data_IF_095647848037
#
_entry.id   IF_095647848037
#
_cell.length_a   1.000
_cell.length_b   1.000
_cell.length_c   1.000
_cell.angle_alpha   90.00
_cell.angle_beta   90.00
_cell.angle_gamma   90.00
#
_symmetry.space_group_name_H-M   'P 1'
#
loop_
_entity.id
_entity.type
_entity.pdbx_description
1 polymer ?
#
# COMPACT_ATOMS: atom_id res chain seq x y z
N UNK A 1 -6.31 8.16 -18.43
CA UNK A 1 -6.41 7.63 -16.76
C UNK A 1 -5.78 7.02 -16.08
N UNK A 2 -6.26 5.67 -16.27
CA UNK A 2 -5.23 4.13 -15.49
C UNK A 2 -4.13 4.61 -15.24
N UNK A 3 -3.39 5.47 -16.35
CA UNK A 3 -1.78 5.70 -15.85
C UNK A 3 -1.61 6.77 -14.82
N UNK A 4 -2.48 7.93 -15.22
CA UNK A 4 -2.54 8.98 -14.37
C UNK A 4 -2.53 8.68 -12.65
N UNK A 5 -4.11 7.60 -12.28
CA UNK A 5 -3.69 6.99 -11.51
C UNK A 5 -2.76 6.41 -10.63
N UNK A 6 -2.14 5.48 -11.60
CA UNK A 6 -1.42 4.67 -11.32
C UNK A 6 0.00 5.90 -10.67
N UNK A 7 0.30 6.83 -11.33
CA UNK A 7 1.39 7.81 -10.69
C UNK A 7 1.22 8.07 -9.41
N UNK A 8 0.05 8.31 -9.18
CA UNK A 8 -0.79 9.03 -7.94
C UNK A 8 -0.29 7.76 -6.64
N UNK A 9 -1.23 6.65 -7.01
CA UNK A 9 -1.15 5.61 -5.87
C UNK A 9 0.78 5.57 -5.79
N UNK A 10 1.21 5.52 -6.62
CA UNK A 10 2.35 4.76 -7.04
C UNK A 10 3.60 6.12 -6.34
N UNK A 11 2.94 7.42 -5.83
CA UNK A 11 4.08 8.08 -5.47
C UNK A 11 4.85 9.04 -6.45
N UNK A 12 4.89 8.90 -7.55
CA UNK A 12 5.57 9.29 -8.95
C UNK A 12 5.60 10.84 -8.31
N UNK A 13 3.89 11.36 -8.50
CA UNK A 13 3.64 12.69 -8.73
C UNK A 13 2.63 13.07 -6.90
N UNK A 14 2.84 13.83 -6.60
CA UNK A 14 2.31 14.21 -5.72
C UNK A 14 0.87 15.36 -5.80
N UNK A 15 1.65 16.26 -6.80
CA UNK A 15 0.35 16.95 -7.61
C UNK A 15 0.71 17.68 -9.18
N UNK A 16 -0.53 17.51 -9.64
CA UNK A 16 0.19 18.18 -11.43
C UNK A 16 0.34 19.54 -11.07
N UNK A 17 0.92 20.09 -11.66
CA UNK A 17 1.49 21.37 -11.81
C UNK A 17 1.34 22.57 -13.23
N UNK A 18 1.04 23.49 -12.99
CA UNK A 18 0.71 24.09 -13.96
C UNK A 18 2.17 24.71 -14.86
N UNK A 19 2.74 24.69 -15.92
CA UNK A 19 3.32 25.09 -16.69
C UNK A 19 2.95 26.36 -17.71
N UNK A 20 4.12 27.36 -17.85
CA UNK A 20 3.77 28.43 -18.87
C UNK A 20 4.85 28.45 -20.13
N UNK A 21 3.85 28.05 -21.51
CA UNK A 21 4.23 28.41 -22.58
C UNK A 21 4.53 29.24 -23.04
N UNK A 22 5.08 29.74 -23.89
CA UNK A 22 4.97 30.75 -24.52
C UNK A 22 4.68 30.87 -26.04
N UNK A 23 4.47 29.52 -26.56
CA UNK A 23 3.84 29.53 -27.62
C UNK A 23 2.10 28.77 -27.72
N UNK A 24 2.01 27.65 -26.69
CA UNK A 24 0.90 26.74 -25.98
C UNK A 24 0.08 27.50 -24.97
N UNK A 25 0.48 28.18 -24.57
CA UNK A 25 -0.44 28.55 -23.18
C UNK A 25 0.12 28.10 -21.73
N UNK A 26 -1.38 27.70 -21.28
CA UNK A 26 -0.98 27.02 -20.09
C UNK A 26 -0.68 24.62 -20.26
N UNK A 27 0.35 24.75 -19.83
CA UNK A 27 0.63 23.24 -19.95
C UNK A 27 0.12 22.45 -18.65
N UNK A 28 0.16 21.04 -18.52
CA UNK A 28 0.51 20.34 -17.73
C UNK A 28 1.28 19.33 -18.27
N UNK A 29 2.59 19.52 -17.98
CA UNK A 29 4.03 18.38 -18.57
C UNK A 29 3.94 17.07 -18.38
N UNK A 30 3.56 17.32 -17.57
CA UNK A 30 2.89 15.74 -16.86
C UNK A 30 2.09 14.55 -17.15
N UNK A 31 1.07 15.62 -17.76
CA UNK A 31 0.00 14.91 -18.86
C UNK A 31 0.63 14.68 -20.52
N UNK A 32 1.66 15.60 -20.71
CA UNK A 32 2.19 15.24 -22.45
C UNK A 32 2.55 13.53 -22.67
N UNK A 33 2.56 12.17 -21.87
CA UNK A 33 2.20 11.12 -22.23
C UNK A 33 0.72 10.34 -22.26
N UNK A 34 -0.22 11.86 -21.44
CA UNK A 34 -1.31 10.91 -22.02
C UNK A 34 -2.70 11.31 -22.39
N UNK A 35 -2.12 12.12 -22.68
CA UNK A 35 -3.16 13.48 -23.68
C UNK A 35 -2.16 13.86 -24.67
N UNK A 36 -3.14 13.31 -25.79
CA UNK A 36 -2.24 13.43 -27.14
C UNK A 36 -2.05 15.19 -27.89
N UNK A 37 -2.88 15.85 -27.73
CA UNK A 37 -3.34 17.07 -27.70
C UNK A 37 -2.94 18.07 -26.57
N UNK A 38 -1.83 18.62 -26.42
CA UNK A 38 -2.00 19.75 -24.91
C UNK A 38 -2.50 20.79 -24.62
N UNK A 39 -4.00 21.20 -25.87
CA UNK A 39 -4.96 21.92 -25.63
C UNK A 39 -6.06 21.13 -24.75
N UNK A 40 -6.48 19.60 -24.98
CA UNK A 40 -7.35 19.45 -24.48
C UNK A 40 -7.03 18.95 -22.88
N UNK A 41 -5.71 19.43 -22.33
CA UNK A 41 -5.21 19.01 -20.83
C UNK A 41 -6.04 19.38 -19.96
N UNK A 42 -6.30 21.21 -19.72
CA UNK A 42 -7.28 21.68 -19.10
C UNK A 42 -8.59 21.20 -19.54
N UNK A 43 -9.43 20.99 -20.51
CA UNK A 43 -10.36 20.48 -20.37
C UNK A 43 -10.58 18.61 -19.74
N UNK A 44 -9.50 18.04 -20.06
CA UNK A 44 -9.72 16.67 -19.48
C UNK A 44 -9.73 16.90 -17.71
N UNK A 45 -8.70 17.77 -17.43
CA UNK A 45 -8.76 17.96 -15.91
C UNK A 45 -9.84 18.55 -14.83
N UNK A 46 -10.61 19.45 -15.81
CA UNK A 46 -11.87 19.83 -15.35
C UNK A 46 -12.73 19.02 -14.86
N UNK A 47 -12.76 18.06 -16.10
CA UNK A 47 -13.63 16.72 -16.31
C UNK A 47 -13.55 15.59 -14.89
N UNK A 48 -11.97 15.34 -14.68
CA UNK A 48 -11.43 14.73 -13.29
C UNK A 48 -12.11 15.62 -11.81
N UNK A 49 -11.96 16.89 -12.47
CA UNK A 49 -12.18 17.60 -10.77
C UNK A 49 -13.62 17.31 -11.14
N UNK A 50 -14.38 17.31 -11.77
CA UNK A 50 -15.96 17.42 -11.73
C UNK A 50 -16.84 15.63 -11.31
N UNK A 51 -15.72 14.82 -11.83
CA UNK A 51 -16.05 13.49 -10.56
C UNK A 51 -15.32 13.00 -9.56
N UNK A 52 -14.99 14.44 -9.03
CA UNK A 52 -14.07 13.88 -7.61
C UNK A 52 -13.08 13.05 -7.28
N UNK A 53 -12.59 13.05 -8.59
CA UNK A 53 -11.01 11.93 -8.80
C UNK A 53 -9.73 13.20 -8.74
N UNK A 54 -10.15 14.38 -9.26
CA UNK A 54 -8.85 15.41 -8.41
C UNK A 54 -9.75 15.99 -7.93
N UNK A 55 -8.89 17.03 -6.46
CA UNK A 55 -9.26 18.18 -6.68
C UNK A 55 -8.33 19.48 -7.00
N UNK A 56 -9.11 20.32 -7.13
CA UNK A 56 -8.32 22.00 -7.79
C UNK A 56 -8.19 22.55 -6.95
N UNK A 57 -6.75 23.20 -6.99
CA UNK A 57 -6.16 24.28 -6.14
C UNK A 57 -5.83 25.52 -6.80
N UNK A 58 -6.31 26.48 -6.77
CA UNK A 58 -5.89 28.09 -7.69
C UNK A 58 -3.66 28.45 -6.97
N UNK A 59 -3.52 27.98 -7.91
CA UNK A 59 -2.05 28.43 -7.69
C UNK A 59 -1.43 29.54 -8.18
N UNK A 60 -2.28 29.88 -9.23
CA UNK A 60 -1.72 31.27 -10.23
C UNK A 60 -2.70 31.92 -10.34
N UNK A 61 -2.15 33.54 -11.35
CA UNK A 61 -2.93 33.83 -12.42
C UNK A 61 -2.01 34.35 -13.53
N UNK A 62 -3.12 34.61 -14.33
CA UNK A 62 -2.59 35.07 -15.83
C UNK A 62 -3.59 35.53 -16.84
N UNK A 63 -2.89 36.64 -17.65
CA UNK A 63 -3.81 37.83 -18.42
C UNK A 63 -3.93 37.12 -19.37
N UNK A 64 -5.17 36.66 -19.90
CA UNK A 64 -5.81 36.52 -20.51
C UNK A 64 -6.40 37.35 -22.02
N UNK A 65 -6.69 37.20 -23.22
CA UNK A 65 -7.27 38.01 -24.18
C UNK A 65 -8.73 37.65 -24.01
N UNK A 66 -9.68 38.81 -23.97
CA UNK A 66 -10.93 39.02 -23.54
C UNK A 66 -11.52 38.65 -25.11
N UNK A 67 -11.08 38.62 -26.56
CA UNK A 67 -11.06 38.28 -27.58
C UNK A 67 -11.10 36.42 -27.82
N UNK A 68 -9.77 35.77 -27.45
CA UNK A 68 -9.62 34.66 -27.58
C UNK A 68 -9.99 33.34 -26.49
N UNK A 69 -9.34 34.45 -25.71
CA UNK A 69 -9.26 33.50 -23.84
C UNK A 69 -7.72 33.23 -23.93
N UNK A 70 -6.62 33.37 -24.88
CA UNK A 70 -5.16 32.73 -25.04
C UNK A 70 -4.54 33.64 -23.93
N UNK A 71 -3.28 32.91 -24.01
CA UNK A 71 -2.42 33.86 -22.44
C UNK A 71 -2.15 35.16 -22.88
N UNK A 72 -2.01 35.93 -22.88
CA UNK A 72 -1.16 37.16 -22.94
C UNK A 72 0.77 36.84 -23.01
N UNK A 73 0.88 37.67 -23.95
CA UNK A 73 2.66 37.76 -24.46
C UNK A 73 2.66 39.48 -23.41
N UNK A 74 3.78 39.58 -22.47
CA UNK A 74 4.03 40.76 -22.49
C UNK A 74 5.19 40.58 -23.09
N UNK A 75 4.77 41.92 -24.05
CA UNK A 75 5.97 42.65 -24.63
C UNK A 75 6.36 44.14 -24.51
N UNK A 76 7.36 44.57 -23.67
CA UNK A 76 8.09 45.55 -23.48
C UNK A 76 8.77 46.39 -24.80
N UNK A 77 7.78 46.96 -25.68
CA UNK A 77 8.43 48.02 -26.50
C UNK A 77 8.76 49.60 -25.95
N UNK A 78 10.61 49.53 -26.17
CA UNK A 78 11.11 50.79 -25.60
C UNK A 78 11.26 52.22 -26.39
N UNK A 79 10.50 52.93 -26.30
CA UNK A 79 10.31 54.34 -27.45
C UNK A 79 11.66 54.26 -27.31
N UNK A 80 12.61 54.56 -28.38
CA UNK A 80 13.95 55.15 -28.85
C UNK A 80 13.57 56.49 -28.31
N UNK A 81 14.84 57.19 -27.57
CA UNK A 81 14.60 58.51 -27.21
C UNK A 81 15.27 59.49 -27.93
N UNK A 82 13.73 60.02 -28.17
CA UNK A 82 13.73 61.32 -29.60
C UNK A 82 13.12 62.22 -28.97
N UNK A 83 12.64 62.36 -27.82
CA UNK A 83 12.04 63.82 -27.44
C UNK A 83 12.88 64.35 -26.47
N UNK A 84 13.28 65.34 -26.39
CA UNK A 84 14.28 66.50 -25.27
C UNK A 84 13.12 66.70 -24.36
N UNK A 85 12.50 66.30 -23.99
CA UNK A 85 11.48 66.85 -23.13
C UNK A 85 11.49 65.78 -21.63
N UNK A 86 12.37 65.64 -20.91
CA UNK A 86 12.97 64.72 -19.85
C UNK A 86 11.89 64.65 -18.61
N UNK A 87 10.61 64.87 -18.99
CA UNK A 87 9.03 64.43 -17.51
C UNK A 87 8.38 63.49 -18.09
N UNK A 88 9.59 62.13 -17.71
CA UNK A 88 9.14 60.83 -17.52
C UNK A 88 8.81 59.89 -18.90
N UNK A 89 9.62 58.31 -18.77
CA UNK A 89 9.32 57.61 -19.99
C UNK A 89 7.50 57.25 -19.89
N UNK A 90 7.03 57.35 -20.50
CA UNK A 90 5.31 56.64 -20.78
C UNK A 90 5.76 54.99 -20.73
N UNK A 91 5.87 54.31 -19.89
CA UNK A 91 5.45 53.04 -20.33
C UNK A 91 4.49 52.47 -20.39
N UNK A 92 3.91 52.45 -21.83
CA UNK A 92 2.63 51.82 -21.94
C UNK A 92 3.39 50.14 -22.25
N UNK A 93 2.96 49.23 -21.34
CA UNK A 93 2.65 48.10 -21.53
C UNK A 93 1.67 47.26 -22.57
N UNK A 94 1.83 47.67 -23.68
CA UNK A 94 1.05 46.86 -24.39
C UNK A 94 1.74 45.12 -24.54
N UNK A 95 0.48 44.20 -24.60
CA UNK A 95 0.21 42.99 -24.36
C UNK A 95 -0.70 42.12 -26.14
N UNK A 96 0.52 42.04 -26.54
CA UNK A 96 -0.03 41.48 -28.38
C UNK A 96 -0.53 39.52 -27.51
N UNK A 97 -1.33 39.75 -27.95
CA UNK A 97 -2.84 38.37 -28.20
C UNK A 97 -1.58 37.69 -29.27
N UNK A 98 -1.28 36.08 -29.21
CA UNK A 98 -0.67 35.84 -30.52
C UNK A 98 -1.32 34.79 -31.42
N UNK A 99 -2.81 34.69 -30.56
CA UNK A 99 -3.37 33.75 -31.50
C UNK A 99 -4.59 34.42 -32.61
N UNK A 100 -5.11 35.65 -31.80
CA UNK A 100 -5.80 36.75 -32.75
C UNK A 100 -5.06 37.94 -32.75
N UNK A 101 -3.96 38.30 -32.94
CA UNK A 101 -3.10 39.30 -33.30
C UNK A 101 -3.67 40.95 -32.48
N UNK A 102 -4.31 40.51 -31.42
CA UNK A 102 -5.11 42.10 -31.17
C UNK A 102 -3.77 42.43 -29.75
N UNK A 103 -3.50 43.91 -29.45
CA UNK A 103 -2.75 44.72 -28.80
C UNK A 103 -3.60 45.31 -28.11
N UNK A 104 -3.57 44.43 -26.52
CA UNK A 104 -4.48 45.40 -25.52
C UNK A 104 -3.74 45.66 -23.81
N UNK A 105 -4.19 46.80 -23.29
CA UNK A 105 -3.27 47.05 -22.38
C UNK A 105 -3.42 46.39 -20.95
N UNK A 106 -2.88 46.13 -19.99
CA UNK A 106 -3.08 45.40 -18.46
C UNK A 106 -4.72 45.63 -18.34
N UNK A 107 -4.77 46.70 -18.00
CA UNK A 107 -6.48 47.19 -17.30
C UNK A 107 -7.52 46.15 -18.49
N UNK A 108 -6.96 46.58 -19.88
CA UNK A 108 -7.86 45.86 -20.79
C UNK A 108 -8.16 44.23 -20.91
N UNK A 109 -7.31 43.73 -20.42
CA UNK A 109 -7.00 42.23 -20.38
C UNK A 109 -7.62 41.45 -19.19
N UNK A 110 -8.27 40.29 -19.24
CA UNK A 110 -8.73 39.40 -18.20
C UNK A 110 -7.52 38.56 -17.27
N UNK A 111 -8.58 38.65 -16.37
CA UNK A 111 -7.17 37.85 -15.04
C UNK A 111 -7.76 36.29 -15.20
N UNK A 112 -7.26 35.62 -15.67
CA UNK A 112 -7.78 33.86 -15.37
C UNK A 112 -6.98 33.17 -14.49
N UNK A 113 -7.47 32.72 -13.39
CA UNK A 113 -7.21 31.06 -12.32
C UNK A 113 -6.20 30.46 -12.82
N UNK A 114 -5.08 30.21 -12.64
CA UNK A 114 -4.53 28.63 -12.87
C UNK A 114 -4.51 27.82 -11.91
N UNK A 115 -4.47 26.80 -12.19
CA UNK A 115 -4.89 25.52 -11.50
C UNK A 115 -3.59 24.56 -11.02
N UNK A 116 -3.66 24.21 -9.51
CA UNK A 116 -2.99 22.22 -9.63
C UNK A 116 -3.76 21.31 -9.12
N UNK A 117 -3.78 20.20 -9.27
CA UNK A 117 -4.38 19.65 -9.30
C UNK A 117 -3.56 17.93 -8.18
N UNK A 118 -4.52 17.92 -7.76
CA UNK A 118 -4.03 16.67 -6.53
C UNK A 118 -5.36 15.46 -6.35
N UNK A 119 -4.77 14.46 -6.23
CA UNK A 119 -5.93 13.42 -6.27
C UNK A 119 -6.50 13.16 -5.26
N UNK A 120 -8.45 12.87 -5.46
CA UNK A 120 -8.56 12.88 -3.90
C UNK A 120 -8.92 11.56 -3.32
N UNK A 121 -8.81 11.87 -1.89
CA UNK A 121 -8.40 10.78 -1.23
C UNK A 121 -9.14 9.18 -1.23
N UNK A 122 -10.39 9.54 -1.79
CA UNK A 122 -11.40 8.17 -2.04
C UNK A 122 -11.31 7.56 -3.29
N UNK A 123 -10.43 8.76 -4.38
CA UNK A 123 -10.06 8.17 -5.65
C UNK A 123 -8.74 7.21 -5.41
N UNK A 124 -7.86 7.51 -4.70
CA UNK A 124 -6.66 6.77 -4.23
C UNK A 124 -7.21 5.03 -3.78
N UNK A 125 -8.37 5.24 -2.98
CA UNK A 125 -8.76 3.62 -2.30
C UNK A 125 -9.32 3.43 -3.43
N UNK A 126 -10.36 3.73 -4.77
CA UNK A 126 -10.78 3.26 -5.49
C UNK A 126 -10.03 2.15 -6.56
N UNK A 127 -8.91 4.06 -7.17
CA UNK A 127 -7.88 3.11 -7.70
C UNK A 127 -6.83 2.03 -7.46
N UNK A 128 -6.44 1.74 -6.03
CA UNK A 128 -5.63 0.63 -5.54
C UNK A 128 -6.71 -0.64 -5.55
N UNK A 129 -7.41 -0.37 -4.79
CA UNK A 129 -8.69 -1.72 -5.10
C UNK A 129 -8.14 -2.36 -6.71
N UNK A 130 -8.39 -1.08 -7.90
CA UNK A 130 -8.46 -2.04 -9.18
C UNK A 130 -6.69 -2.43 -9.36
N UNK A 131 -6.10 -1.56 -9.03
CA UNK A 131 -5.00 -1.83 -9.50
C UNK A 131 -3.80 -2.75 -8.83
N UNK A 132 -3.97 -3.29 -7.21
CA UNK A 132 -3.16 -4.03 -6.24
C UNK A 132 -4.04 -5.39 -5.86
N UNK A 133 -5.30 -4.63 -5.57
CA UNK A 133 -6.24 -5.92 -4.64
C UNK A 133 -6.51 -6.93 -5.77
N UNK A 134 -7.14 -6.45 -7.16
CA UNK A 134 -7.58 -7.58 -7.92
C UNK A 134 -6.22 -8.50 -8.72
N UNK A 135 -5.46 -8.16 -9.11
CA UNK A 135 -4.21 -8.73 -9.56
C UNK A 135 -3.55 -9.54 -8.19
N UNK A 136 -3.63 -9.17 -6.77
CA UNK A 136 -3.35 -9.96 -5.92
C UNK A 136 -4.38 -11.19 -5.56
N UNK A 137 -5.33 -11.02 -5.39
CA UNK A 137 -6.09 -12.14 -5.41
C UNK A 137 -6.22 -13.41 -6.53
N UNK A 138 -6.24 -12.28 -7.91
CA UNK A 138 -5.13 -14.01 -8.58
C UNK A 138 -3.98 -14.57 -8.68
N UNK A 139 -3.29 -13.68 -8.22
CA UNK A 139 -1.90 -14.22 -7.81
C UNK A 139 -1.78 -15.52 -6.40
N UNK A 140 -2.97 -15.08 -5.50
CA UNK A 140 -3.13 -15.91 -4.65
C UNK A 140 -3.94 -17.04 -5.10
N UNK A 141 -4.88 -17.04 -5.88
CA UNK A 141 -6.11 -18.02 -6.08
C UNK A 141 -4.88 -19.28 -7.14
N UNK A 142 -4.04 -18.21 -8.12
CA UNK A 142 -3.43 -19.34 -8.58
C UNK A 142 -2.46 -20.34 -8.11
N UNK A 143 -1.97 -20.08 -6.70
CA UNK A 143 -1.21 -20.85 -5.77
C UNK A 143 -1.80 -21.55 -4.83
N UNK A 144 -3.19 -21.49 -5.36
CA UNK A 144 -4.58 -22.53 -4.40
C UNK A 144 -4.25 -22.02 -3.14
N UNK A 145 -4.62 -20.74 -3.10
CA UNK A 145 -5.63 -20.30 -1.77
C UNK A 145 -6.98 -19.83 -2.28
N UNK A 146 -7.77 -20.30 -1.52
CA UNK A 146 -9.28 -18.99 -0.98
C UNK A 146 -9.13 -17.59 -0.74
N UNK A 147 -9.79 -16.86 -1.50
CA UNK A 147 -9.67 -15.56 -0.93
C UNK A 147 -10.81 -15.08 -0.25
N UNK A 148 -11.09 -14.05 0.22
CA UNK A 148 -12.24 -12.94 0.46
C UNK A 148 -11.73 -11.73 0.52
N UNK A 149 -12.15 -11.01 -0.01
CA UNK A 149 -11.92 -9.42 -0.01
C UNK A 149 -13.70 -8.82 0.09
N UNK A 150 -13.65 -7.60 1.12
CA UNK A 150 -13.03 -7.34 2.44
C UNK A 150 -13.29 -8.89 3.34
N UNK A 151 -12.39 -9.51 3.68
CA UNK A 151 -12.02 -10.57 4.39
C UNK A 151 -12.33 -10.04 6.05
N UNK A 152 -13.73 -11.00 6.91
CA UNK A 152 -13.81 -11.23 8.25
C UNK A 152 -12.92 -12.70 8.90
N UNK A 153 -12.74 -12.47 10.14
CA UNK A 153 -12.17 -13.67 11.06
C UNK A 153 -12.93 -13.38 12.41
N UNK A 154 -13.17 -13.93 12.81
CA UNK A 154 -13.45 -14.19 14.14
C UNK A 154 -12.30 -14.26 15.12
N UNK A 155 -11.83 -13.62 15.84
CA UNK A 155 -10.79 -13.74 17.27
C UNK A 155 -11.40 -14.81 18.20
N UNK A 156 -10.52 -14.69 19.02
CA UNK A 156 -10.61 -15.96 19.82
C UNK A 156 -11.49 -15.08 21.34
N UNK A 157 -11.00 -13.74 21.18
CA UNK A 157 -12.30 -12.92 22.19
C UNK A 157 -13.75 -13.16 21.53
N UNK A 158 -13.98 -13.63 20.11
CA UNK A 158 -15.05 -13.55 19.85
C UNK A 158 -15.75 -12.03 19.04
N UNK A 159 -14.82 -11.20 19.14
CA UNK A 159 -14.41 -10.11 18.47
C UNK A 159 -14.42 -10.13 17.06
N UNK A 160 -14.91 -9.76 15.86
CA UNK A 160 -15.18 -9.80 14.72
C UNK A 160 -14.03 -8.85 13.89
N UNK A 161 -12.97 -9.19 13.55
CA UNK A 161 -11.82 -8.19 12.47
C UNK A 161 -11.56 -8.01 11.19
N UNK A 162 -12.29 -7.12 10.47
CA UNK A 162 -11.98 -7.20 9.66
C UNK A 162 -10.65 -6.56 9.01
N UNK A 163 -9.84 -7.84 7.52
CA UNK A 163 -8.92 -7.43 7.14
C UNK A 163 -8.62 -7.27 5.98
N UNK A 164 -8.23 -6.42 4.78
CA UNK A 164 -8.40 -6.06 3.33
C UNK A 164 -8.60 -7.49 2.67
N UNK A 165 -7.62 -8.52 2.81
CA UNK A 165 -7.89 -9.81 2.21
C UNK A 165 -7.76 -10.82 3.42
N UNK A 166 -8.09 -12.23 3.47
CA UNK A 166 -8.22 -13.34 4.39
C UNK A 166 -7.93 -14.24 3.08
N UNK A 167 -6.75 -15.10 3.01
CA UNK A 167 -6.83 -16.30 2.52
C UNK A 167 -6.56 -17.38 2.74
N UNK A 168 -7.17 -18.56 2.65
CA UNK A 168 -7.03 -20.27 3.03
C UNK A 168 -6.47 -20.96 2.11
N UNK A 169 -5.25 -21.40 2.59
CA UNK A 169 -5.35 -22.56 1.11
C UNK A 169 -5.53 -23.76 1.32
N UNK A 170 -6.47 -24.12 0.43
CA UNK A 170 -7.26 -24.77 -0.55
C UNK A 170 -7.13 -26.12 0.15
N UNK A 171 -8.39 -26.88 0.93
CA UNK A 171 -8.61 -27.88 1.30
C UNK A 171 -8.31 -27.43 3.69
N UNK A 172 -7.55 -26.39 3.93
CA UNK A 172 -7.63 -26.12 5.09
C UNK A 172 -8.31 -24.59 5.68
N UNK A 173 -9.32 -24.38 6.08
CA UNK A 173 -9.78 -23.16 6.78
C UNK A 173 -9.45 -22.83 7.91
N UNK A 174 -8.54 -23.86 8.97
CA UNK A 174 -7.57 -23.50 10.06
C UNK A 174 -6.92 -22.53 10.10
N UNK A 175 -6.49 -22.69 8.92
CA UNK A 175 -4.94 -21.76 8.59
C UNK A 175 -5.14 -20.86 7.96
N UNK A 176 -5.12 -19.45 8.28
CA UNK A 176 -5.22 -18.07 7.19
C UNK A 176 -3.71 -17.51 7.00
N UNK A 177 -3.85 -16.77 5.79
CA UNK A 177 -3.08 -15.99 5.53
C UNK A 177 -3.76 -14.36 5.48
N UNK A 178 -3.06 -13.06 5.91
CA UNK A 178 -4.28 -12.38 6.36
C UNK A 178 -2.85 -10.82 5.15
N UNK A 179 -3.91 -9.98 4.53
CA UNK A 179 -3.21 -9.09 3.91
C UNK A 179 -3.54 -7.90 4.51
N UNK A 180 -3.21 -6.63 4.88
CA UNK A 180 -3.38 -5.15 4.44
C UNK A 180 -2.87 -4.67 4.24
N UNK A 181 -3.36 -3.42 3.22
CA UNK A 181 -2.96 -2.30 2.44
C UNK A 181 -2.82 -1.10 3.37
N UNK A 182 -1.44 -0.62 3.29
CA UNK A 182 -1.65 0.96 3.71
C UNK A 182 -0.71 1.81 2.33
N UNK A 183 -2.09 1.98 2.20
CA UNK A 183 -1.67 2.84 0.60
C UNK A 183 -1.87 4.24 1.02
N UNK A 184 -1.15 5.40 0.56
CA UNK A 184 -1.13 6.87 0.41
C UNK A 184 -0.08 7.27 -0.12
N UNK A 185 0.16 8.78 0.01
CA UNK A 185 1.21 9.70 -0.82
C UNK A 185 2.48 9.54 0.20
N UNK A 186 1.89 9.91 1.41
CA UNK A 186 3.43 9.37 2.29
C UNK A 186 3.47 8.39 3.00
N UNK A 187 4.90 8.53 3.63
CA UNK A 187 5.47 7.69 4.46
C UNK A 187 4.44 7.20 5.47
N UNK A 188 3.79 5.61 5.58
CA UNK A 188 3.15 5.19 7.03
C UNK A 188 3.91 5.15 8.32
N UNK A 189 3.18 5.84 9.19
CA UNK A 189 3.15 5.81 10.67
C UNK A 189 3.37 4.03 11.24
N UNK A 190 3.25 4.65 12.65
CA UNK A 190 3.44 2.80 13.48
C UNK A 190 1.42 2.39 13.27
N UNK A 191 0.71 3.18 12.79
CA UNK A 191 -1.10 3.22 13.08
C UNK A 191 -1.11 1.71 12.70
N UNK A 192 -1.02 1.64 11.41
CA UNK A 192 -1.64 0.13 10.41
C UNK A 192 -0.63 -0.73 11.24
N UNK A 193 0.38 -0.93 11.59
CA UNK A 193 1.16 -2.07 12.24
C UNK A 193 0.61 -2.32 13.42
N UNK A 194 0.28 -1.29 14.03
CA UNK A 194 -0.56 -1.50 15.36
C UNK A 194 -1.97 -1.88 15.12
N UNK A 195 -2.57 -1.60 14.31
CA UNK A 195 -4.31 -2.20 13.88
C UNK A 195 -3.86 -3.74 13.23
N UNK A 196 -2.96 -3.95 12.45
CA UNK A 196 -2.75 -5.39 12.07
C UNK A 196 -2.13 -6.25 13.16
N UNK A 197 -1.44 -5.85 14.16
CA UNK A 197 -0.94 -6.89 15.51
C UNK A 197 -2.16 -6.81 16.54
N UNK A 198 -3.07 -5.97 16.30
CA UNK A 198 -4.31 -6.09 17.25
C UNK A 198 -5.21 -7.43 16.79
N UNK A 199 -5.33 -7.25 15.33
CA UNK A 199 -5.80 -8.14 14.84
C UNK A 199 -5.79 -8.98 14.58
N UNK A 200 -4.37 -9.50 14.39
CA UNK A 200 -3.24 -10.79 14.31
C UNK A 200 -3.24 -11.20 15.60
N UNK A 201 -3.13 -10.86 16.80
CA UNK A 201 -2.89 -11.66 17.98
C UNK A 201 -4.16 -11.90 18.25
N UNK A 202 -5.43 -11.82 17.98
CA UNK A 202 -7.11 -12.11 18.35
C UNK A 202 -7.04 -13.22 17.08
N UNK A 203 -6.77 -12.84 15.85
CA UNK A 203 -7.44 -14.00 15.00
C UNK A 203 -6.23 -15.07 14.62
N UNK A 204 -4.70 -14.78 15.04
CA UNK A 204 -4.28 -15.90 15.08
C UNK A 204 -3.74 -16.39 13.72
N UNK A 205 -3.50 -15.75 12.95
CA UNK A 205 -3.01 -16.31 11.33
C UNK A 205 -1.89 -16.85 11.10
N UNK A 206 -1.49 -17.89 10.06
CA UNK A 206 -0.46 -17.86 10.16
C UNK A 206 0.77 -17.12 9.64
N UNK A 207 0.49 -16.33 9.06
CA UNK A 207 1.50 -15.62 8.30
C UNK A 207 -0.09 -13.88 8.26
N UNK A 208 1.52 -12.83 8.57
CA UNK A 208 0.56 -11.18 8.36
C UNK A 208 1.42 -10.60 7.49
N UNK A 209 0.62 -10.14 6.35
CA UNK A 209 1.70 -9.15 6.00
C UNK A 209 0.87 -7.71 5.55
N UNK A 210 1.30 -6.61 5.78
CA UNK A 210 1.18 -5.93 5.39
C UNK A 210 1.95 -5.44 4.09
N UNK A 211 0.85 -4.70 3.22
CA UNK A 211 2.02 -4.20 1.81
C UNK A 211 1.46 -2.68 1.92
N UNK A 212 2.69 -1.55 2.02
CA UNK A 212 2.68 -0.52 2.23
C UNK A 212 3.30 -0.05 0.68
N UNK A 213 2.51 1.37 0.65
CA UNK A 213 2.50 2.03 -0.56
C UNK A 213 3.04 3.52 0.29
N UNK A 214 3.64 4.61 0.07
CA UNK A 214 5.31 3.88 -1.14
C UNK A 214 5.95 3.11 -0.03
N UNK A 215 6.15 3.78 1.34
CA UNK A 215 6.82 3.06 2.41
C UNK A 215 6.25 3.00 3.67
N UNK A 216 6.49 1.77 4.98
CA UNK A 216 6.67 2.71 6.05
C UNK A 216 7.68 3.54 6.81
N UNK A 217 7.49 3.96 7.72
CA UNK A 217 8.64 4.96 8.21
C UNK A 217 9.41 3.85 8.94
N UNK A 218 10.87 4.10 9.56
CA UNK A 218 11.58 3.18 10.40
C UNK A 218 11.19 2.45 11.25
N UNK A 219 10.80 2.97 12.27
CA UNK A 219 10.00 3.06 13.12
C UNK A 219 8.82 2.13 13.34
N UNK A 220 8.20 2.27 12.73
CA UNK A 220 6.61 1.36 12.06
C UNK A 220 7.84 0.08 11.22
N UNK A 221 8.93 -0.08 10.45
CA UNK A 221 9.34 -1.03 9.99
C UNK A 221 9.68 -2.05 11.34
N UNK A 222 10.50 -1.37 12.40
CA UNK A 222 11.12 -2.14 13.71
C UNK A 222 10.18 -2.13 14.59
N UNK A 223 8.63 -1.82 14.21
CA UNK A 223 7.77 -2.24 15.54
C UNK A 223 6.89 -3.28 14.49
N UNK A 224 6.80 -3.76 13.19
CA UNK A 224 6.41 -5.00 12.45
C UNK A 224 7.00 -5.93 12.51
N UNK A 225 8.34 -6.19 12.59
CA UNK A 225 9.27 -6.81 12.66
C UNK A 225 9.57 -7.30 14.00
N UNK A 226 9.01 -6.42 15.04
CA UNK A 226 9.20 -7.13 16.29
C UNK A 226 7.53 -7.58 16.81
N UNK A 227 6.64 -7.41 15.95
CA UNK A 227 5.77 -8.15 16.03
C UNK A 227 5.45 -9.24 15.50
N UNK A 228 6.32 -9.37 14.39
CA UNK A 228 6.29 -11.10 13.41
C UNK A 228 5.44 -10.55 11.58
N UNK A 229 5.23 -9.74 11.69
CA UNK A 229 4.47 -8.80 10.76
C UNK A 229 5.51 -8.32 9.31
N UNK A 230 5.28 -9.50 8.66
CA UNK A 230 6.36 -9.51 7.02
C UNK A 230 5.62 -7.94 6.38
N UNK A 231 6.54 -7.05 6.70
CA UNK A 231 5.90 -6.21 5.38
C UNK A 231 6.72 -6.07 4.28
N UNK A 232 6.16 -5.77 2.97
CA UNK A 232 6.20 -5.71 1.40
C UNK A 232 6.58 -4.27 1.26
N UNK A 233 6.86 -3.13 0.93
CA UNK A 233 6.90 -1.94 0.57
C UNK A 233 7.46 -1.81 -0.78
N UNK A 234 6.54 -1.09 -1.46
CA UNK A 234 6.92 -0.98 -2.90
C UNK A 234 6.30 0.98 -3.44
N UNK A 235 7.44 0.86 -4.56
CA UNK A 235 6.64 1.94 -5.58
C UNK A 235 6.28 1.63 -6.68
N UNK A 236 6.04 0.48 -7.14
CA UNK A 236 5.64 -0.69 -8.54
C UNK A 236 4.95 -1.18 -8.23
N UNK A 237 4.31 -1.89 -8.98
CA UNK A 237 3.41 -3.09 -9.43
C UNK A 237 4.28 -4.46 -9.62
N UNK A 238 5.27 -3.96 -10.82
CA UNK A 238 6.56 -4.72 -11.01
C UNK A 238 7.32 -5.63 -9.41
N UNK A 239 7.88 -4.86 -9.02
CA UNK A 239 8.67 -4.79 -7.41
C UNK A 239 7.65 -5.56 -6.57
N UNK A 240 6.72 -5.44 -6.42
CA UNK A 240 5.80 -6.34 -5.65
C UNK A 240 5.69 -7.65 -6.01
N UNK A 241 5.22 -8.07 -7.34
CA UNK A 241 5.01 -9.45 -7.29
C UNK A 241 6.63 -10.04 -7.14
N UNK A 242 7.14 -9.92 -7.30
CA UNK A 242 9.01 -10.16 -7.47
C UNK A 242 9.24 -10.39 -5.89
N UNK A 243 8.57 -10.24 -4.78
CA UNK A 243 8.82 -10.35 -3.91
C UNK A 243 7.31 -10.82 -3.02
N UNK A 244 6.22 -10.58 -3.61
CA UNK A 244 5.14 -11.53 -2.99
C UNK A 244 5.66 -13.00 -3.63
N UNK A 245 6.35 -13.14 -4.77
CA UNK A 245 6.68 -14.59 -5.29
C UNK A 245 7.46 -15.23 -3.95
N UNK A 246 8.25 -14.62 -2.97
CA UNK A 246 9.29 -14.99 -2.56
C UNK A 246 8.96 -15.37 -1.01
N UNK A 247 7.71 -14.14 -0.63
CA UNK A 247 7.03 -14.19 0.50
C UNK A 247 5.99 -15.40 0.44
N UNK A 248 5.21 -15.26 -0.61
CA UNK A 248 3.98 -16.81 -0.25
C UNK A 248 4.33 -17.11 -1.23
N UNK A 249 4.36 -18.82 -0.90
CA UNK A 249 5.28 -19.69 -1.99
C UNK A 249 3.16 -20.37 -1.94
N UNK A 250 3.51 -21.14 -2.97
CA UNK A 250 2.25 -21.96 -3.35
C UNK A 250 1.46 -22.93 -2.18
N UNK A 251 0.49 -22.99 -1.67
CA UNK A 251 -0.20 -23.79 -1.27
C UNK A 251 0.40 -24.99 -0.57
N UNK A 252 0.78 -25.75 -1.97
CA UNK A 252 1.30 -27.42 -1.82
C UNK A 252 2.18 -26.94 -1.60
N UNK A 253 3.64 -26.63 -1.63
CA UNK A 253 4.58 -25.84 -0.73
C UNK A 253 4.92 -25.70 0.50
N UNK A 254 3.59 -24.97 0.93
CA UNK A 254 3.66 -24.77 2.31
C UNK A 254 3.72 -25.84 3.13
N UNK A 255 4.25 -26.84 2.85
CA UNK A 255 4.79 -28.19 3.65
C UNK A 255 4.82 -27.63 5.26
N UNK A 256 3.55 -27.30 6.12
CA UNK A 256 3.33 -27.23 7.22
C UNK A 256 4.26 -28.28 8.28
N UNK A 257 5.10 -28.94 7.72
CA UNK A 257 5.79 -30.49 8.68
C UNK A 257 6.41 -29.13 9.59
N UNK A 258 6.13 -30.01 10.87
CA UNK A 258 6.89 -29.26 12.29
C UNK A 258 7.09 -28.05 12.75
N UNK A 259 7.22 -28.00 13.91
CA UNK A 259 7.97 -27.18 14.74
C UNK A 259 8.74 -26.50 13.50
N UNK A 260 8.88 -25.56 12.53
CA UNK A 260 10.29 -24.77 11.82
C UNK A 260 11.55 -24.59 12.68
N UNK A 261 12.44 -24.44 12.49
CA UNK A 261 13.62 -24.64 12.74
C UNK A 261 13.43 -22.88 13.83
N UNK A 262 13.35 -22.17 13.09
CA UNK A 262 13.24 -20.86 13.62
C UNK A 262 12.17 -20.35 14.76
N UNK A 263 10.68 -21.11 14.89
CA UNK A 263 10.20 -21.63 16.15
C UNK A 263 10.74 -22.24 16.88
N UNK A 264 11.72 -23.13 16.83
CA UNK A 264 11.99 -23.70 17.64
C UNK A 264 13.18 -23.28 18.46
N UNK A 265 13.99 -22.39 17.76
CA UNK A 265 14.79 -21.35 18.22
C UNK A 265 14.00 -20.08 18.93
N UNK A 266 12.76 -19.47 18.71
CA UNK A 266 12.11 -19.03 19.38
C UNK A 266 11.96 -19.38 20.76
N UNK A 267 11.51 -20.50 20.98
CA UNK A 267 11.26 -21.33 22.21
C UNK A 267 11.98 -21.01 23.30
N UNK A 268 11.77 -20.88 24.41
CA UNK A 268 12.25 -21.11 25.76
C UNK A 268 13.12 -22.46 25.79
N UNK A 269 14.21 -22.29 26.09
CA UNK A 269 15.16 -23.45 26.04
C UNK A 269 14.23 -24.76 26.84
N UNK A 270 13.86 -24.57 28.09
CA UNK A 270 13.01 -25.51 28.80
C UNK A 270 11.99 -26.17 28.14
N UNK A 271 11.30 -25.27 26.80
CA UNK A 271 9.82 -26.10 26.48
C UNK A 271 10.60 -26.62 24.75
N UNK A 272 11.54 -25.80 24.50
CA UNK A 272 12.34 -26.62 23.42
C UNK A 272 12.85 -27.83 23.01
N UNK A 273 13.13 -28.79 23.94
CA UNK A 273 13.70 -30.09 23.93
C UNK A 273 12.56 -30.82 24.02
N UNK A 274 11.51 -30.55 24.73
CA UNK A 274 10.47 -31.30 24.41
C UNK A 274 9.63 -30.92 22.84
N UNK A 275 9.81 -29.80 22.72
CA UNK A 275 8.96 -29.63 21.48
C UNK A 275 9.60 -30.42 19.92
N UNK A 276 11.01 -30.60 19.92
CA UNK A 276 11.99 -31.34 19.27
C UNK A 276 11.48 -32.83 19.36
N UNK A 277 11.51 -33.63 20.64
CA UNK A 277 11.12 -34.57 20.75
C UNK A 277 9.77 -35.62 19.81
N UNK A 278 8.84 -34.45 20.13
CA UNK A 278 7.33 -34.51 19.45
C UNK A 278 7.50 -34.27 18.21
N UNK A 279 8.35 -33.27 17.51
CA UNK A 279 8.43 -33.41 16.32
C UNK A 279 9.12 -34.06 15.45
N UNK A 280 10.05 -35.02 16.31
CA UNK A 280 10.67 -36.03 15.31
C UNK A 280 10.24 -37.47 15.56
N UNK A 281 9.35 -37.40 17.10
CA UNK A 281 8.30 -38.72 17.11
C UNK A 281 7.08 -39.01 16.72
N UNK A 282 6.68 -37.64 15.95
CA UNK A 282 4.99 -37.63 15.52
C UNK A 282 4.31 -37.34 16.61
N UNK A 283 3.99 -38.28 17.04
CA UNK A 283 2.79 -38.53 18.30
C UNK A 283 3.35 -39.25 19.54
N UNK A 284 3.45 -38.62 20.88
CA UNK A 284 4.27 -39.37 21.61
C UNK A 284 3.50 -38.96 22.88
N UNK A 285 3.59 -39.94 24.15
CA UNK A 285 3.25 -39.31 25.18
C UNK A 285 4.28 -38.67 26.31
N UNK A 286 3.61 -37.92 27.31
CA UNK A 286 4.23 -37.61 28.12
C UNK A 286 5.74 -38.19 29.13
N UNK A 287 5.19 -40.09 29.25
CA UNK A 287 6.04 -40.59 29.59
C UNK A 287 7.06 -41.18 28.75
N UNK A 288 6.99 -41.20 27.33
CA UNK A 288 8.14 -41.33 26.29
C UNK A 288 9.07 -39.90 26.50
N UNK A 289 8.02 -39.13 26.25
CA UNK A 289 9.60 -37.80 26.33
C UNK A 289 9.95 -37.53 27.52
N UNK A 290 9.57 -37.67 28.80
CA UNK A 290 10.37 -38.24 29.99
C UNK A 290 11.42 -39.00 30.01
N UNK A 291 11.53 -40.40 29.10
CA UNK A 291 12.78 -40.98 29.20
C UNK A 291 13.51 -40.65 28.44
N UNK A 292 13.60 -39.74 27.28
CA UNK A 292 14.08 -38.99 26.18
C UNK A 292 14.94 -37.91 27.00
N UNK A 293 14.25 -36.72 27.18
CA UNK A 293 14.65 -36.10 27.83
C UNK A 293 15.64 -36.11 29.39
N UNK A 294 15.49 -36.92 29.87
CA UNK A 294 15.21 -37.75 31.30
C UNK A 294 15.18 -36.20 32.27
N UNK A 295 13.75 -35.47 31.92
CA UNK A 295 13.15 -35.19 33.21
C UNK A 295 11.97 -35.99 33.62
N UNK A 296 11.54 -35.11 34.85
CA UNK A 296 10.80 -35.73 35.38
C UNK A 296 9.44 -35.82 34.06
N UNK A 297 8.21 -37.38 34.65
CA UNK A 297 6.87 -36.58 33.60
C UNK A 297 6.28 -35.89 34.18
N UNK A 298 6.47 -35.48 35.31
CA UNK A 298 5.31 -34.39 35.80
C UNK A 298 5.86 -32.61 35.14
N UNK A 299 6.61 -32.68 34.93
CA UNK A 299 7.49 -31.60 34.20
C UNK A 299 7.81 -31.83 32.51
N UNK A 300 7.35 -32.71 32.18
CA UNK A 300 7.63 -33.03 30.74
C UNK A 300 6.09 -33.03 30.35
N UNK A 301 5.02 -33.40 31.37
CA UNK A 301 3.58 -33.24 31.08
C UNK A 301 3.13 -31.36 31.54
N UNK A 302 3.93 -31.16 32.22
CA UNK A 302 3.38 -29.40 32.25
C UNK A 302 4.57 -28.79 30.98
N UNK A 303 5.21 -28.82 30.16
CA UNK A 303 6.12 -28.14 28.88
C UNK A 303 5.13 -28.70 28.12
N UNK A 304 4.91 -30.02 27.53
CA UNK A 304 3.75 -30.37 26.68
C UNK A 304 2.51 -29.39 27.09
N UNK A 305 1.68 -29.61 28.03
CA UNK A 305 0.45 -28.80 28.15
C UNK A 305 0.60 -27.43 28.19
N UNK A 306 1.79 -26.85 28.13
CA UNK A 306 2.33 -25.69 28.01
C UNK A 306 2.50 -25.24 26.10
N UNK A 307 2.90 -26.13 25.35
CA UNK A 307 3.24 -25.73 24.11
C UNK A 307 1.99 -25.71 23.39
N UNK A 308 1.10 -26.57 24.17
CA UNK A 308 -0.58 -27.01 23.55
C UNK A 308 -1.21 -25.77 23.38
N UNK A 309 -1.41 -25.16 24.70
CA UNK A 309 -1.51 -23.88 25.06
C UNK A 309 -1.10 -22.50 24.59
N UNK A 310 0.35 -22.50 24.05
CA UNK A 310 0.58 -21.50 22.73
C UNK A 310 0.21 -21.94 21.35
N UNK A 311 -0.23 -23.17 20.87
CA UNK A 311 -0.93 -23.43 19.80
C UNK A 311 0.11 -24.61 19.24
N UNK A 312 1.19 -25.26 19.39
CA UNK A 312 2.17 -25.33 19.01
C UNK A 312 1.82 -27.03 18.89
N UNK A 313 1.51 -27.85 19.96
CA UNK A 313 1.07 -29.11 19.53
C UNK A 313 -0.67 -29.45 19.82
N UNK A 314 -0.55 -30.16 19.47
CA UNK A 314 -2.41 -31.08 19.90
C UNK A 314 -2.25 -32.08 20.71
N UNK A 315 -3.09 -32.20 21.79
CA UNK A 315 -3.09 -33.11 22.69
C UNK A 315 -4.54 -34.67 22.37
N UNK A 316 -4.18 -35.30 22.72
CA UNK A 316 -5.42 -36.78 21.98
C UNK A 316 -5.45 -37.44 22.83
N UNK A 317 -6.45 -37.89 23.03
CA UNK A 317 -6.76 -39.25 24.38
C UNK A 317 -6.97 -40.56 23.67
N UNK A 318 -6.18 -41.35 23.35
CA UNK A 318 -5.88 -42.75 22.95
C UNK A 318 -6.10 -44.17 24.04
N UNK A 319 -7.29 -44.37 24.43
CA UNK A 319 -8.19 -45.15 25.72
C UNK A 319 -7.51 -44.46 27.03
N UNK A 320 -6.93 -44.80 27.97
CA UNK A 320 -6.02 -44.67 29.62
C UNK A 320 -4.82 -43.17 29.06
N UNK A 321 -4.26 -43.16 27.85
CA UNK A 321 -3.02 -42.59 27.88
C UNK A 321 -3.07 -41.11 26.93
N UNK A 322 -2.45 -40.21 27.34
CA UNK A 322 -2.61 -38.82 26.44
C UNK A 322 -1.59 -38.62 26.06
N UNK A 323 -1.50 -38.24 24.77
CA UNK A 323 -0.63 -38.14 23.61
C UNK A 323 -0.75 -36.98 22.85
N UNK A 324 0.10 -36.14 23.13
CA UNK A 324 0.81 -35.09 22.04
C UNK A 324 1.26 -35.31 20.87
N UNK A 325 1.02 -34.18 19.87
CA UNK A 325 1.55 -34.42 18.17
C UNK A 325 1.75 -33.09 17.69
N UNK A 326 2.14 -32.41 16.47
CA UNK A 326 2.32 -31.38 15.94
C UNK A 326 0.74 -31.70 15.06
N UNK A 327 0.77 -30.09 14.81
CA UNK A 327 -0.51 -29.89 14.03
C UNK A 327 0.11 -30.05 12.41
N UNK A 328 -0.36 -31.63 12.12
CA UNK A 328 0.05 -31.98 10.76
C UNK A 328 0.25 -33.38 10.44
N UNK A 329 0.32 -34.44 11.61
CA UNK A 329 0.76 -35.68 11.48
C UNK A 329 -0.75 -36.08 12.04
N UNK A 330 -1.81 -36.58 10.78
CA UNK A 330 -2.74 -37.39 10.91
C UNK A 330 -1.74 -37.73 9.90
N UNK A 331 -1.86 -39.16 10.27
CA UNK A 331 -1.03 -40.23 9.09
C UNK A 331 -2.23 -41.16 7.99
#
# INVERSE_FOLDING_TARGET
MQLLLGWFVQGDIESLQPALDQEEGIRYPALDPIVDDPSDAETFLESLADNNILDKHACGYVLSCKGCGAVLSLEVEMEDDSSEDLSKPVFESIMRCRRCGSNTTIDESSLRPVYSYTIHPEAIEDASSMLLVKPLIEFLTERGFTTHCPGTMAGRSDIRHQFDIVAYPEGRKDRSLVIDFAISHQPHGEAPVIAMFAKSYDCNPFKSLIVAIPRLTESAKLLAKQYGIECLETKDTEGLWKKLIRVIPPASQMDFETLDVMTLLALPDHLRKAASIVCDEGRITAGEVSDMTRRSRAMESGYLNQLVRMGYLRKDRGGRRVYFSVRGDDG
#
